data_IF_465616506004
#
_entry.id   IF_465616506004
#
_cell.length_a   1.000
_cell.length_b   1.000
_cell.length_c   1.000
_cell.angle_alpha   90.00
_cell.angle_beta   90.00
_cell.angle_gamma   90.00
#
_symmetry.space_group_name_H-M   'P 1'
#
loop_
_entity.id
_entity.type
_entity.pdbx_description
1 polymer ?
#
# COMPACT_ATOMS: atom_id res chain seq x y z
N UNK A 1 31.76 67.87 -4.17
CA UNK A 1 31.78 66.71 -4.90
C UNK A 1 31.28 65.02 -3.90
N UNK A 2 30.17 64.86 -3.60
CA UNK A 2 29.70 64.08 -2.86
C UNK A 2 29.82 62.60 -3.22
N UNK A 3 31.05 61.55 -2.91
CA UNK A 3 30.95 60.37 -2.98
C UNK A 3 29.68 59.58 -2.52
N UNK A 4 28.90 59.01 -3.15
CA UNK A 4 28.08 57.82 -2.47
C UNK A 4 28.75 56.30 -2.57
N UNK A 5 28.76 55.74 -1.25
CA UNK A 5 29.44 54.56 -1.37
C UNK A 5 27.89 53.71 -0.88
N UNK A 6 27.70 52.78 -1.73
CA UNK A 6 26.56 51.93 -2.03
C UNK A 6 27.13 51.02 -1.15
N UNK A 7 26.45 50.46 -0.28
CA UNK A 7 26.76 49.31 0.35
C UNK A 7 25.46 47.86 -0.29
N UNK A 8 26.15 47.12 -0.87
CA UNK A 8 25.67 46.00 -1.41
C UNK A 8 25.59 44.80 -0.27
N UNK A 9 24.29 44.43 0.01
CA UNK A 9 24.16 43.96 1.38
C UNK A 9 24.04 42.08 0.66
N UNK A 10 25.19 41.31 0.62
CA UNK A 10 24.95 39.98 0.46
C UNK A 10 23.92 39.26 1.29
N UNK A 11 22.76 39.01 0.92
CA UNK A 11 22.18 37.91 1.84
C UNK A 11 22.70 36.30 1.45
N UNK A 12 23.69 35.81 2.11
CA UNK A 12 23.83 34.53 1.74
C UNK A 12 22.93 33.56 2.29
N UNK A 13 21.86 33.58 1.91
CA UNK A 13 20.88 32.15 2.22
C UNK A 13 21.02 30.92 2.42
N UNK A 14 21.47 30.46 3.98
CA UNK A 14 21.74 29.59 4.21
C UNK A 14 20.63 28.40 4.11
N UNK A 15 20.52 27.58 2.81
CA UNK A 15 19.53 26.71 2.72
C UNK A 15 20.43 25.77 3.49
N UNK A 16 19.72 25.39 4.70
CA UNK A 16 19.89 24.56 5.56
C UNK A 16 18.43 23.38 5.12
N UNK A 17 19.30 22.01 4.01
CA UNK A 17 18.64 21.09 3.60
C UNK A 17 18.82 20.41 5.13
N UNK A 18 17.53 20.33 5.97
CA UNK A 18 16.70 19.22 6.77
C UNK A 18 16.40 18.07 5.70
N UNK A 19 18.10 17.30 6.36
CA UNK A 19 17.50 15.88 5.43
C UNK A 19 16.97 15.31 6.65
N UNK A 20 15.35 15.24 6.33
CA UNK A 20 14.22 14.32 7.24
C UNK A 20 14.65 13.27 7.47
N UNK A 21 15.64 12.40 8.31
CA UNK A 21 16.02 10.83 8.16
C UNK A 21 14.85 10.48 8.64
N UNK A 22 13.62 9.85 8.16
CA UNK A 22 12.25 9.01 8.27
C UNK A 22 13.14 8.28 9.47
N UNK A 23 12.99 8.38 10.64
CA UNK A 23 12.78 7.67 11.95
C UNK A 23 11.98 6.15 11.87
N UNK A 24 12.69 5.35 11.50
CA UNK A 24 11.94 3.82 12.03
C UNK A 24 11.64 4.16 12.98
N UNK A 25 10.59 4.57 13.58
CA UNK A 25 9.78 4.38 14.39
C UNK A 25 9.45 3.24 15.06
N UNK A 26 10.34 2.19 15.55
CA UNK A 26 10.07 0.44 15.95
C UNK A 26 8.92 0.83 16.74
N UNK A 27 8.07 -0.28 16.97
CA UNK A 27 6.56 -0.23 17.49
C UNK A 27 6.99 -0.43 18.99
N UNK A 28 6.67 0.12 20.03
CA UNK A 28 6.85 0.34 21.28
C UNK A 28 6.54 -0.99 21.84
N UNK A 29 7.77 -1.56 22.79
CA UNK A 29 7.31 -2.85 23.39
C UNK A 29 6.69 -2.66 25.06
N UNK A 30 5.85 -3.63 25.41
CA UNK A 30 5.26 -3.99 26.45
C UNK A 30 5.38 -5.08 27.33
N UNK A 31 5.18 -5.37 28.96
CA UNK A 31 4.80 -6.90 29.45
C UNK A 31 3.80 -7.45 28.37
N UNK A 32 3.27 -8.41 27.98
CA UNK A 32 1.96 -9.04 27.99
C UNK A 32 0.92 -8.82 29.38
N UNK A 33 1.44 -8.54 30.22
CA UNK A 33 0.46 -8.27 31.20
C UNK A 33 0.39 -6.87 31.67
N UNK A 34 1.49 -6.07 31.25
CA UNK A 34 0.81 -4.38 31.45
C UNK A 34 -0.67 -4.28 30.39
N UNK A 35 -0.05 -5.15 29.04
CA UNK A 35 -1.36 -5.48 28.21
C UNK A 35 -2.52 -6.01 28.35
N UNK A 36 -2.85 -6.54 29.83
CA UNK A 36 -4.15 -7.29 30.16
C UNK A 36 -3.56 -8.80 29.51
N UNK A 37 -2.74 -9.31 29.42
CA UNK A 37 -2.54 -10.35 29.05
C UNK A 37 -1.57 -11.48 29.18
N UNK A 38 -1.79 -12.46 29.78
CA UNK A 38 -0.79 -13.41 30.89
C UNK A 38 0.25 -13.49 29.72
N UNK A 39 1.28 -13.79 30.30
CA UNK A 39 2.83 -14.53 29.11
C UNK A 39 2.36 -15.66 28.81
N UNK A 40 1.77 -16.33 30.16
CA UNK A 40 1.38 -17.55 29.77
C UNK A 40 0.38 -18.29 28.41
N UNK A 41 -0.31 -17.12 28.04
CA UNK A 41 -1.14 -17.28 26.62
C UNK A 41 -0.25 -17.10 25.62
N UNK A 42 0.61 -16.11 25.81
CA UNK A 42 1.78 -15.70 24.59
C UNK A 42 2.91 -16.56 24.35
N UNK A 43 3.23 -17.40 25.56
CA UNK A 43 4.20 -18.43 25.62
C UNK A 43 3.39 -19.98 24.60
N UNK A 44 1.86 -20.21 25.33
CA UNK A 44 1.05 -21.28 24.59
C UNK A 44 1.11 -20.97 23.27
N UNK A 45 0.92 -19.48 22.78
CA UNK A 45 0.39 -19.47 21.06
C UNK A 45 1.90 -19.77 20.69
N UNK A 46 2.56 -19.24 20.86
CA UNK A 46 3.73 -19.80 20.23
C UNK A 46 4.56 -21.10 20.12
N UNK A 47 4.13 -21.44 21.30
CA UNK A 47 4.37 -23.18 21.23
C UNK A 47 3.01 -24.31 20.42
N UNK A 48 2.50 -23.51 20.31
CA UNK A 48 1.24 -24.36 19.46
C UNK A 48 1.49 -23.72 18.02
N UNK A 49 1.88 -22.69 17.62
CA UNK A 49 1.99 -22.72 16.33
C UNK A 49 3.43 -23.16 15.91
N UNK A 50 4.28 -23.06 16.74
CA UNK A 50 5.63 -24.51 16.37
C UNK A 50 5.22 -25.78 16.23
N UNK A 51 4.43 -26.31 17.18
CA UNK A 51 4.11 -27.36 16.93
C UNK A 51 3.23 -27.91 15.81
N UNK A 52 2.65 -26.81 14.91
CA UNK A 52 1.69 -27.53 13.90
C UNK A 52 2.79 -28.14 12.50
N UNK A 53 2.21 -28.94 11.99
CA UNK A 53 2.65 -29.97 11.00
C UNK A 53 2.65 -29.01 9.83
N UNK A 54 3.88 -28.98 8.89
CA UNK A 54 3.91 -28.83 7.78
C UNK A 54 3.81 -26.73 7.42
N UNK A 55 3.79 -26.05 8.64
CA UNK A 55 4.05 -24.85 8.54
C UNK A 55 5.20 -24.51 8.62
N UNK A 56 5.63 -23.44 7.41
CA UNK A 56 6.84 -22.68 7.58
C UNK A 56 6.91 -21.03 8.01
N UNK A 57 7.10 -21.17 9.75
CA UNK A 57 6.98 -19.87 10.05
C UNK A 57 8.41 -19.39 10.12
N UNK A 58 8.52 -18.29 9.44
CA UNK A 58 9.13 -17.33 9.68
C UNK A 58 9.58 -16.13 10.84
N UNK A 59 8.24 -15.75 11.46
CA UNK A 59 8.10 -14.89 12.65
C UNK A 59 7.03 -14.58 12.98
N UNK A 60 6.50 -14.67 13.94
CA UNK A 60 5.42 -14.51 14.68
C UNK A 60 5.70 -12.71 15.80
N UNK A 61 4.88 -12.00 15.69
CA UNK A 61 4.87 -10.45 16.02
C UNK A 61 3.14 -10.46 16.80
N UNK A 62 3.25 -10.35 18.07
CA UNK A 62 1.81 -9.97 19.10
C UNK A 62 2.00 -8.85 19.15
N UNK A 63 0.87 -7.84 18.52
CA UNK A 63 0.60 -6.29 18.93
C UNK A 63 -0.30 -6.31 19.96
N UNK A 64 -0.57 -5.37 20.86
CA UNK A 64 -1.42 -5.13 21.47
C UNK A 64 -1.38 -3.64 22.12
N UNK A 65 -2.61 -2.96 21.69
CA UNK A 65 -2.62 -1.45 22.18
C UNK A 65 -1.66 -0.87 21.44
N UNK A 66 -0.97 -0.87 20.35
CA UNK A 66 0.26 -0.51 19.09
C UNK A 66 1.36 -0.70 19.94
N UNK A 67 1.45 -1.88 20.93
CA UNK A 67 2.81 -2.48 21.81
C UNK A 67 3.17 -3.60 21.37
N UNK A 68 4.36 -4.14 20.79
CA UNK A 68 5.08 -5.70 20.73
C UNK A 68 4.77 -6.27 22.35
N UNK A 69 4.07 -7.00 22.24
CA UNK A 69 3.97 -7.57 23.48
C UNK A 69 5.02 -9.47 23.22
N UNK A 70 4.78 -9.74 22.43
CA UNK A 70 5.77 -11.20 21.98
C UNK A 70 5.91 -11.08 20.72
N UNK A 71 7.64 -11.58 20.63
CA UNK A 71 7.97 -11.95 19.32
C UNK A 71 8.96 -13.28 19.09
N UNK A 72 8.87 -14.46 18.08
CA UNK A 72 9.80 -14.99 17.47
C UNK A 72 9.80 -15.15 16.30
N UNK A 73 11.04 -15.39 16.15
CA UNK A 73 11.66 -15.82 14.53
C UNK A 73 12.54 -17.28 15.23
N UNK A 74 12.23 -18.35 14.27
CA UNK A 74 11.84 -19.76 14.64
C UNK A 74 13.56 -19.58 13.49
N UNK A 75 14.77 -20.84 14.33
CA UNK A 75 15.88 -20.54 13.10
C UNK A 75 15.56 -21.30 11.77
N UNK A 76 15.81 -21.03 10.68
CA UNK A 76 17.10 -20.09 10.54
C UNK A 76 16.95 -18.64 10.57
N UNK A 77 15.56 -18.11 11.16
CA UNK A 77 15.10 -17.12 10.35
C UNK A 77 15.18 -15.73 11.66
N UNK A 78 15.58 -14.57 11.85
CA UNK A 78 15.76 -13.24 12.57
C UNK A 78 14.99 -11.98 12.11
N UNK A 79 14.84 -11.55 13.04
CA UNK A 79 14.53 -10.41 12.67
C UNK A 79 14.59 -9.26 12.19
N UNK A 80 16.09 -9.38 11.14
CA UNK A 80 16.74 -8.49 9.96
C UNK A 80 16.56 -8.80 8.90
N UNK A 81 15.80 -10.02 8.85
CA UNK A 81 15.75 -11.19 7.27
C UNK A 81 14.16 -10.41 6.32
N UNK A 82 15.04 -9.90 5.23
CA UNK A 82 13.47 -9.40 4.87
C UNK A 82 12.34 -10.38 4.25
N UNK A 83 11.49 -10.12 3.86
CA UNK A 83 10.34 -11.12 3.80
C UNK A 83 9.68 -10.60 2.66
N UNK A 84 9.04 -11.13 1.52
CA UNK A 84 7.89 -10.62 0.63
C UNK A 84 6.81 -10.50 1.37
N UNK A 85 6.47 -9.36 1.33
CA UNK A 85 5.19 -9.26 2.10
C UNK A 85 3.85 -9.57 1.32
N UNK A 86 3.82 -10.29 0.10
CA UNK A 86 2.81 -10.94 -0.80
C UNK A 86 1.94 -9.54 -0.72
N UNK A 87 0.35 -10.13 -0.63
CA UNK A 87 -0.54 -9.43 -0.45
C UNK A 87 -0.99 -8.57 0.90
N UNK A 88 -0.15 -8.51 1.95
CA UNK A 88 0.10 -7.61 2.83
C UNK A 88 0.38 -6.56 2.07
N UNK A 89 0.90 -6.12 0.39
CA UNK A 89 1.37 -4.56 -0.07
C UNK A 89 0.03 -4.12 -0.30
N UNK A 90 -1.27 -4.72 -0.66
CA UNK A 90 -2.25 -4.25 -0.76
C UNK A 90 -3.10 -3.18 0.07
N UNK A 91 -2.72 -3.71 1.49
CA UNK A 91 -2.65 -2.65 2.28
C UNK A 91 -1.92 -1.00 2.22
N UNK A 92 -0.70 -1.50 1.99
CA UNK A 92 -0.49 -0.35 1.58
C UNK A 92 -0.81 0.79 0.26
N UNK A 93 -1.37 -0.06 -0.81
CA UNK A 93 -2.06 0.21 -1.92
C UNK A 93 -3.48 1.25 -1.35
N UNK A 94 -3.82 0.48 -0.50
CA UNK A 94 -5.05 1.26 0.13
C UNK A 94 -4.79 1.78 0.75
N UNK A 95 -3.64 2.64 1.48
CA UNK A 95 -2.97 3.69 2.11
C UNK A 95 -3.05 4.62 1.51
N UNK A 96 -2.24 4.67 0.29
CA UNK A 96 -2.20 5.59 -0.75
C UNK A 96 -3.33 5.94 -1.81
N UNK A 97 -4.15 5.23 -1.76
CA UNK A 97 -5.63 5.94 -2.30
C UNK A 97 -6.31 6.40 -1.49
N UNK A 98 -5.82 6.42 0.02
CA UNK A 98 -6.56 7.27 1.02
C UNK A 98 -5.71 8.43 0.78
N UNK A 99 -4.65 8.15 0.94
CA UNK A 99 -3.71 9.73 0.70
C UNK A 99 -4.07 10.47 -0.48
N UNK A 100 -4.41 10.02 -1.71
CA UNK A 100 -4.89 10.77 -3.29
C UNK A 100 -6.24 11.06 -2.64
N UNK A 101 -7.16 10.58 -2.09
CA UNK A 101 -8.34 10.80 -1.61
C UNK A 101 -8.10 12.08 -0.75
N UNK A 102 -7.63 11.89 0.42
CA UNK A 102 -7.07 13.61 1.66
C UNK A 102 -6.80 14.28 0.60
N UNK A 103 -5.97 14.34 -0.54
CA UNK A 103 -5.63 15.34 -1.11
C UNK A 103 -6.25 16.41 -2.14
N UNK A 104 -7.47 15.19 -2.33
CA UNK A 104 -8.31 15.37 -3.10
C UNK A 104 -8.38 15.29 -4.70
N UNK A 105 -7.57 14.25 -5.12
CA UNK A 105 -6.87 14.07 -6.17
C UNK A 105 -7.65 13.41 -6.69
N UNK A 106 -8.10 12.17 -5.80
CA UNK A 106 -9.31 10.81 -6.22
C UNK A 106 -10.56 11.21 -5.35
N UNK A 107 -11.71 10.36 -6.06
CA UNK A 107 -12.74 10.14 -5.17
C UNK A 107 -13.16 8.34 -5.17
N UNK A 108 -13.75 7.63 -4.59
CA UNK A 108 -14.30 6.44 -4.41
C UNK A 108 -15.03 6.21 -5.53
N UNK A 109 -15.72 7.16 -6.24
CA UNK A 109 -16.54 7.00 -6.97
C UNK A 109 -15.94 7.47 -8.46
N UNK A 110 -15.18 7.91 -8.63
CA UNK A 110 -14.07 8.07 -10.13
C UNK A 110 -14.56 6.72 -10.46
N UNK A 111 -15.03 7.14 -12.02
CA UNK A 111 -14.91 5.99 -13.27
C UNK A 111 -13.43 5.11 -13.41
N UNK A 112 -13.21 4.10 -13.39
CA UNK A 112 -11.78 3.65 -13.73
C UNK A 112 -11.60 3.66 -15.18
N UNK A 113 -12.25 3.31 -16.15
CA UNK A 113 -12.06 3.89 -17.29
C UNK A 113 -11.48 5.55 -17.61
N UNK A 114 -11.94 6.30 -16.76
CA UNK A 114 -11.81 7.67 -17.27
C UNK A 114 -10.26 7.84 -16.76
N UNK A 115 -9.11 7.18 -16.11
CA UNK A 115 -7.76 7.27 -15.91
C UNK A 115 -7.29 7.02 -17.48
N UNK A 116 -7.51 6.41 -18.02
CA UNK A 116 -6.75 5.43 -18.83
C UNK A 116 -7.63 5.31 -20.29
N UNK A 117 -8.24 6.08 -20.93
CA UNK A 117 -9.12 6.40 -22.10
C UNK A 117 -8.50 5.84 -23.45
N UNK A 118 -7.27 6.13 -23.26
CA UNK A 118 -5.98 5.71 -24.25
C UNK A 118 -5.96 4.41 -24.23
N UNK A 119 -6.61 3.64 -23.44
CA UNK A 119 -6.10 2.08 -23.05
C UNK A 119 -7.94 1.67 -23.19
N UNK A 120 -8.48 2.11 -23.26
CA UNK A 120 -9.97 1.56 -23.45
C UNK A 120 -10.37 0.52 -24.81
N UNK A 121 -11.18 -0.47 -24.48
CA UNK A 121 -11.36 -1.36 -26.14
C UNK A 121 -12.20 -0.16 -26.98
N UNK A 122 -12.72 -0.87 -28.26
CA UNK A 122 -13.26 -0.33 -29.50
C UNK A 122 -14.63 0.22 -28.79
N UNK A 123 -15.07 -1.27 -28.00
CA UNK A 123 -16.26 -0.96 -27.37
C UNK A 123 -16.40 -1.23 -26.24
N UNK A 124 -16.72 0.06 -25.14
CA UNK A 124 -16.75 0.25 -23.65
C UNK A 124 -18.31 -0.55 -23.42
N UNK A 125 -19.14 -1.61 -22.85
CA UNK A 125 -20.13 -2.19 -22.11
C UNK A 125 -19.73 -1.46 -21.27
N UNK A 126 -21.56 -1.02 -20.97
CA UNK A 126 -21.74 0.01 -19.74
C UNK A 126 -21.59 -0.78 -17.85
N UNK A 127 -20.97 -2.07 -18.38
CA UNK A 127 -20.38 -2.21 -16.88
C UNK A 127 -18.68 -2.01 -16.45
N UNK A 128 -18.46 -1.75 -17.45
CA UNK A 128 -17.06 -1.02 -17.74
C UNK A 128 -16.81 0.55 -17.83
N UNK A 129 -17.61 0.91 -18.20
CA UNK A 129 -17.98 2.35 -17.62
C UNK A 129 -18.25 3.07 -16.66
N UNK A 130 -19.66 1.82 -16.22
CA UNK A 130 -19.86 1.93 -14.49
C UNK A 130 -18.88 1.76 -13.19
N UNK A 131 -17.72 0.93 -13.37
CA UNK A 131 -16.61 0.59 -12.69
C UNK A 131 -16.13 1.55 -12.19
N UNK A 132 -16.17 1.85 -10.84
CA UNK A 132 -15.33 3.11 -10.08
C UNK A 132 -14.20 2.51 -9.14
N UNK A 133 -13.21 3.39 -8.53
CA UNK A 133 -12.48 3.33 -7.58
C UNK A 133 -12.81 2.17 -6.28
N UNK A 134 -14.05 2.69 -5.94
CA UNK A 134 -14.93 1.80 -4.71
C UNK A 134 -14.64 0.36 -4.92
N UNK A 135 -15.20 -0.43 -6.36
CA UNK A 135 -15.24 -1.63 -6.91
C UNK A 135 -13.90 -2.43 -6.71
N UNK A 136 -12.75 -1.42 -7.08
CA UNK A 136 -11.51 -2.33 -7.28
C UNK A 136 -10.64 -2.35 -6.02
N UNK A 137 -10.84 -1.62 -4.77
CA UNK A 137 -11.14 -1.37 -3.25
C UNK A 137 -11.75 -2.72 -2.95
N UNK A 138 -12.57 -2.84 -2.89
CA UNK A 138 -13.34 -3.59 -2.51
C UNK A 138 -13.31 -5.03 -3.20
N UNK A 139 -12.81 -5.05 -3.96
CA UNK A 139 -12.65 -6.20 -4.84
C UNK A 139 -13.87 -6.95 -5.85
N UNK A 140 -14.61 -6.21 -5.90
CA UNK A 140 -16.29 -6.45 -6.67
C UNK A 140 -16.36 -5.64 -8.11
N UNK A 141 -14.86 -5.31 -8.81
CA UNK A 141 -14.88 -5.10 -9.74
C UNK A 141 -15.99 -5.60 -11.00
N UNK A 142 -16.45 -6.88 -10.99
CA UNK A 142 -17.00 -7.96 -11.82
C UNK A 142 -15.96 -8.30 -12.74
N UNK A 143 -14.85 -7.95 -12.76
CA UNK A 143 -13.78 -8.72 -13.81
C UNK A 143 -13.63 -10.03 -13.18
N UNK A 144 -14.20 -11.21 -14.05
CA UNK A 144 -13.47 -12.95 -13.23
C UNK A 144 -11.83 -12.55 -13.33
N UNK A 145 -11.19 -12.81 -11.79
CA UNK A 145 -9.95 -13.41 -11.87
C UNK A 145 -9.07 -13.91 -12.75
N UNK A 146 -7.72 -13.53 -13.06
CA UNK A 146 -6.95 -14.51 -13.97
C UNK A 146 -5.85 -14.11 -13.43
N UNK A 147 -5.14 -15.12 -12.98
CA UNK A 147 -3.98 -15.43 -12.38
C UNK A 147 -2.56 -15.56 -13.54
N UNK A 148 -2.83 -15.50 -14.64
CA UNK A 148 -2.18 -15.96 -15.94
C UNK A 148 -1.77 -15.01 -16.21
N UNK A 149 -2.16 -13.11 -16.17
CA UNK A 149 -2.70 -12.60 -16.80
C UNK A 149 -0.87 -11.82 -16.45
N UNK A 150 -0.83 -12.36 -15.73
CA UNK A 150 1.34 -11.59 -15.73
C UNK A 150 2.13 -11.89 -16.50
N UNK A 151 1.77 -12.96 -17.19
CA UNK A 151 2.84 -14.11 -17.57
C UNK A 151 2.05 -13.66 -19.31
N UNK A 152 1.12 -13.06 -19.69
CA UNK A 152 0.66 -13.05 -21.34
C UNK A 152 0.44 -11.57 -21.66
N UNK A 153 0.80 -10.89 -21.25
CA UNK A 153 1.11 -9.78 -21.76
C UNK A 153 1.71 -8.47 -20.62
N UNK A 154 2.79 -7.37 -20.73
CA UNK A 154 3.25 -6.42 -20.07
C UNK A 154 2.32 -5.30 -19.57
N UNK A 155 1.14 -4.79 -21.01
CA UNK A 155 0.03 -4.16 -20.79
C UNK A 155 -0.87 -4.67 -20.05
N UNK A 156 -0.70 -4.65 -18.46
CA UNK A 156 -1.58 -4.94 -17.37
C UNK A 156 -3.16 -4.27 -17.37
N UNK A 157 -3.00 -3.14 -17.87
CA UNK A 157 -3.68 -2.06 -17.80
C UNK A 157 -4.75 -2.11 -18.86
N UNK A 158 -4.19 -2.28 -20.47
CA UNK A 158 -5.02 -2.58 -21.47
C UNK A 158 -5.80 -3.99 -21.16
N UNK A 159 -5.41 -5.18 -20.55
CA UNK A 159 -5.43 -6.55 -20.65
C UNK A 159 -6.70 -6.20 -19.70
N UNK A 160 -6.54 -5.68 -18.36
CA UNK A 160 -8.06 -5.53 -17.76
C UNK A 160 -9.02 -4.95 -18.49
N UNK A 161 -8.78 -3.58 -18.73
CA UNK A 161 -10.26 -3.12 -19.59
C UNK A 161 -10.81 -4.01 -20.51
N UNK A 162 -10.08 -4.84 -21.39
CA UNK A 162 -10.63 -5.09 -21.99
C UNK A 162 -11.19 -6.96 -21.75
N UNK A 163 -10.79 -6.96 -20.15
CA UNK A 163 -11.66 -8.36 -20.05
C UNK A 163 -13.57 -7.86 -20.18
N UNK A 164 -14.45 -9.17 -20.25
CA UNK A 164 -15.71 -9.07 -20.06
C UNK A 164 -15.98 -8.71 -18.21
N UNK A 165 -16.87 -7.67 -18.28
CA UNK A 165 -17.19 -7.09 -17.10
C UNK A 165 -18.88 -6.99 -16.57
N UNK A 166 -18.77 -8.33 -15.54
CA UNK A 166 -20.38 -8.33 -14.87
C UNK A 166 -20.61 -7.00 -13.99
N UNK A 167 -21.71 -7.23 -13.52
CA UNK A 167 -21.69 -5.72 -12.82
C UNK A 167 -21.16 -5.68 -11.37
N UNK A 168 -20.34 -4.18 -11.45
CA UNK A 168 -20.13 -3.93 -10.15
C UNK A 168 -20.36 -3.75 -9.43
N UNK A 169 -19.67 -3.86 -8.45
CA UNK A 169 -20.22 -3.65 -6.99
C UNK A 169 -20.98 -5.08 -5.95
N UNK A 170 -21.21 -5.82 -7.15
CA UNK A 170 -22.65 -7.14 -6.13
C UNK A 170 -21.56 -8.05 -5.91
N UNK A 171 -20.50 -8.57 -6.69
CA UNK A 171 -20.07 -9.90 -5.94
C UNK A 171 -18.11 -9.60 -5.49
N UNK A 172 -18.15 -9.86 -4.31
CA UNK A 172 -16.81 -9.84 -4.25
C UNK A 172 -16.11 -11.10 -4.53
N UNK A 173 -14.97 -10.80 -5.57
CA UNK A 173 -13.95 -12.09 -5.98
C UNK A 173 -12.18 -11.33 -6.00
N UNK A 174 -11.58 -11.83 -5.27
CA UNK A 174 -10.36 -11.57 -4.82
C UNK A 174 -8.93 -11.55 -6.20
N UNK A 175 -9.23 -10.42 -6.37
CA UNK A 175 -8.12 -9.85 -7.98
C UNK A 175 -7.04 -9.23 -7.48
N UNK A 176 -5.90 -9.37 -8.00
CA UNK A 176 -4.58 -8.77 -7.33
C UNK A 176 -4.35 -7.60 -8.69
N UNK A 177 -5.25 -8.04 -9.92
CA UNK A 177 -5.18 -7.14 -11.01
C UNK A 177 -5.82 -5.86 -10.56
N UNK A 178 -6.85 -5.88 -9.81
CA UNK A 178 -7.63 -4.89 -8.98
C UNK A 178 -6.80 -4.09 -8.55
N UNK A 179 -5.73 -4.18 -7.75
CA UNK A 179 -4.87 -3.58 -6.50
C UNK A 179 -3.59 -3.44 -7.40
N UNK A 180 -3.49 -4.05 -8.80
CA UNK A 180 -2.51 -3.04 -9.84
C UNK A 180 -2.98 -1.88 -10.46
N UNK A 181 -4.56 -2.17 -10.91
CA UNK A 181 -5.07 -0.81 -11.40
C UNK A 181 -5.20 0.66 -10.01
N UNK A 182 -5.03 0.17 -9.01
CA UNK A 182 -5.11 1.38 -8.05
C UNK A 182 -3.92 1.47 -8.12
N UNK A 183 -3.00 0.92 -7.94
CA UNK A 183 -1.80 1.61 -8.18
C UNK A 183 -1.25 2.15 -9.22
N UNK A 184 -1.70 2.43 -10.50
CA UNK A 184 -1.43 2.77 -11.83
C UNK A 184 -2.67 4.33 -11.74
N UNK A 185 -3.34 3.73 -10.77
CA UNK A 185 -4.39 5.34 -10.88
C UNK A 185 -3.80 6.08 -9.71
N UNK A 186 -3.27 5.72 -8.84
CA UNK A 186 -2.26 6.70 -7.48
C UNK A 186 -1.43 7.39 -8.35
N UNK A 187 -0.52 6.30 -9.27
CA UNK A 187 0.53 7.01 -10.24
C UNK A 187 0.67 8.26 -10.47
N UNK A 188 -1.37 7.67 -11.38
CA UNK A 188 -1.40 8.58 -12.34
C UNK A 188 -2.02 10.06 -11.85
N UNK A 189 -2.61 9.85 -10.69
CA UNK A 189 -3.14 11.34 -9.68
C UNK A 189 -1.52 11.97 -9.19
N UNK A 190 -1.00 11.73 -8.77
CA UNK A 190 -0.54 11.89 -8.08
C UNK A 190 1.17 12.32 -8.13
N UNK A 191 1.41 11.41 -9.55
CA UNK A 191 2.19 11.50 -10.55
C UNK A 191 3.76 10.79 -9.56
N UNK A 192 3.55 9.59 -8.75
CA UNK A 192 4.47 9.57 -7.67
C UNK A 192 3.69 7.77 -7.61
N UNK A 193 4.80 7.18 -7.83
CA UNK A 193 4.81 5.22 -7.62
C UNK A 193 3.91 5.37 -6.04
N UNK A 194 3.52 4.09 -5.87
CA UNK A 194 2.95 3.92 -4.48
C UNK A 194 4.04 3.65 -3.94
N UNK A 195 5.09 2.87 -4.12
CA UNK A 195 6.33 2.91 -2.99
C UNK A 195 6.98 4.29 -2.42
N UNK A 196 7.03 5.39 -3.72
CA UNK A 196 7.64 6.59 -3.65
C UNK A 196 6.06 7.43 -2.41
N UNK A 197 5.48 7.19 -2.55
CA UNK A 197 4.09 7.81 -1.93
C UNK A 197 4.42 7.61 -0.42
N UNK A 198 4.60 5.56 -0.32
CA UNK A 198 4.58 5.49 1.01
C UNK A 198 5.55 5.62 1.92
N UNK A 199 7.00 5.83 1.27
CA UNK A 199 8.36 6.77 2.05
C UNK A 199 8.12 7.91 2.53
N UNK A 200 7.18 8.78 1.90
CA UNK A 200 7.34 10.03 2.28
C UNK A 200 6.10 10.37 3.42
N UNK A 201 4.95 9.48 3.28
CA UNK A 201 3.44 9.64 3.89
C UNK A 201 3.42 8.46 4.64
N UNK A 202 3.73 6.83 4.88
CA UNK A 202 3.32 6.04 5.47
C UNK A 202 4.69 5.10 6.85
N UNK A 203 5.71 6.18 6.04
CA UNK A 203 6.60 5.38 6.90
C UNK A 203 7.56 6.72 7.92
N UNK A 204 6.62 8.20 7.74
CA UNK A 204 7.15 8.81 9.10
C UNK A 204 5.75 8.56 10.24
#
# INVERSE_FOLDING_TARGET
MKNRVRFFFLFLGLLGALAVHAQINELPRSTPEAEGVPSKAVTALFDSLMALPKTDIHSVVVVRHGKVIGEIYPAPFAPEYRHTMYSCSKTFVGAAVGLAIADNRLRLTDRVGAFFPELLPDSVSTNLADMTVRDLLTMTSGITPDWNMRNLTPDWIRTFLAKPVKTPGKKFEYDSISTYMLSAIVQKVTGMTVLDLSLIHISE
#
